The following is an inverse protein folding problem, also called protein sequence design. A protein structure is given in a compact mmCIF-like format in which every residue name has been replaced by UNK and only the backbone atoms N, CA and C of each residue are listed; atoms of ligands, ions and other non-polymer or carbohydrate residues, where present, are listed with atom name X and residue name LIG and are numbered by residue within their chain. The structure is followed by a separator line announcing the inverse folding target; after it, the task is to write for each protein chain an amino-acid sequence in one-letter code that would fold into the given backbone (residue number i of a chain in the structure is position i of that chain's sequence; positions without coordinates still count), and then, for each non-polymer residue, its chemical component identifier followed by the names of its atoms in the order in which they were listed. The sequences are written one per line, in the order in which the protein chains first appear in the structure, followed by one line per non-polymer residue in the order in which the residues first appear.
data_IF_396282536959
#
_entry.id   IF_396282536959
#
_cell.length_a   1.000
_cell.length_b   1.000
_cell.length_c   1.000
_cell.angle_alpha   90.00
_cell.angle_beta   90.00
_cell.angle_gamma   90.00
#
_symmetry.space_group_name_H-M   'P 1'
#
loop_
_entity.id
_entity.type
_entity.pdbx_description
1 polymer ?
#
# COMPACT_ATOMS: atom_id res chain seq x y z
N UNK A 1 -7.49 5.27 5.58
CA UNK A 1 -9.28 4.98 6.13
C UNK A 1 -8.22 4.30 7.96
N UNK A 2 -9.50 4.88 8.52
CA UNK A 2 -8.81 4.75 9.77
C UNK A 2 -9.78 3.54 10.56
N UNK A 3 -9.23 2.61 11.03
CA UNK A 3 -10.03 1.92 12.19
C UNK A 3 -9.84 2.18 13.78
N UNK A 4 -10.52 2.07 13.97
CA UNK A 4 -10.47 2.33 15.77
C UNK A 4 -10.24 1.76 16.19
N UNK A 5 -9.55 1.78 17.35
CA UNK A 5 -9.15 0.26 18.54
C UNK A 5 -9.41 1.06 19.91
N UNK A 6 -9.43 2.53 20.01
CA UNK A 6 -9.63 3.10 21.33
C UNK A 6 -10.53 4.05 20.94
N UNK A 7 -11.25 4.19 21.97
CA UNK A 7 -12.63 5.60 22.00
C UNK A 7 -11.93 7.07 22.75
N UNK A 8 -10.91 6.37 23.53
CA UNK A 8 -10.25 7.87 24.02
C UNK A 8 -8.29 7.71 24.32
N UNK A 9 -7.53 8.39 24.44
CA UNK A 9 -5.90 8.40 24.14
C UNK A 9 -5.78 7.34 26.31
N UNK A 10 -6.76 7.66 26.64
CA UNK A 10 -6.21 6.99 28.07
C UNK A 10 -6.64 5.45 27.71
N UNK A 11 -7.09 4.80 26.40
CA UNK A 11 -7.55 3.65 26.53
C UNK A 11 -8.44 2.70 27.47
N UNK A 12 -9.22 3.62 27.77
CA UNK A 12 -10.14 3.39 28.88
C UNK A 12 -11.59 2.26 27.96
N UNK A 13 -11.90 3.23 26.99
CA UNK A 13 -12.94 1.76 26.40
C UNK A 13 -12.41 1.28 24.84
N UNK A 14 -12.31 -0.03 24.89
CA UNK A 14 -11.81 -0.71 23.30
C UNK A 14 -13.00 -0.66 21.97
N UNK A 15 -12.63 -0.84 21.32
CA UNK A 15 -13.80 -0.37 19.67
C UNK A 15 -12.89 -1.34 18.93
N UNK A 16 -11.91 -2.71 19.05
CA UNK A 16 -11.44 -3.22 17.77
C UNK A 16 -12.99 -4.09 17.46
N UNK A 17 -13.02 -4.55 16.38
CA UNK A 17 -14.30 -6.01 15.63
C UNK A 17 -13.32 -7.13 16.10
N UNK A 18 -12.41 -7.08 16.83
CA UNK A 18 -11.63 -9.06 16.55
C UNK A 18 -10.81 -9.02 17.91
N UNK A 19 -10.95 -9.30 18.87
CA UNK A 19 -9.69 -9.62 19.42
C UNK A 19 -8.28 -9.61 19.41
N UNK A 20 -7.71 -9.82 18.06
CA UNK A 20 -6.93 -10.20 17.77
C UNK A 20 -6.66 -9.55 17.23
N UNK A 21 -6.97 -8.07 16.72
CA UNK A 21 -7.09 -7.15 16.06
C UNK A 21 -7.04 -6.27 17.35
N UNK A 22 -7.57 -5.92 17.94
CA UNK A 22 -7.30 -5.42 19.80
C UNK A 22 -6.09 -5.26 19.86
N UNK A 23 -5.54 -6.99 19.98
CA UNK A 23 -3.71 -7.13 20.33
C UNK A 23 -3.27 -6.60 19.57
N UNK A 24 -2.86 -6.25 18.28
CA UNK A 24 -2.44 -6.13 17.11
C UNK A 24 -2.56 -4.55 17.36
N UNK A 25 -2.88 -3.81 17.80
CA UNK A 25 -3.29 -2.35 18.45
C UNK A 25 -2.48 -1.57 18.95
N UNK A 26 -2.35 -2.40 19.88
CA UNK A 26 -0.68 -2.25 21.17
C UNK A 26 0.07 -1.97 20.40
N UNK A 27 0.62 -2.27 19.53
CA UNK A 27 2.15 -1.89 18.35
C UNK A 27 1.65 -0.66 17.99
N UNK A 28 0.46 -0.06 17.77
CA UNK A 28 0.08 1.16 17.14
C UNK A 28 -0.22 1.87 18.25
N UNK A 29 0.32 2.15 19.65
CA UNK A 29 -0.40 3.17 20.54
C UNK A 29 0.23 4.36 20.39
N UNK A 30 1.22 4.79 19.25
CA UNK A 30 1.66 6.15 19.22
C UNK A 30 1.05 6.94 18.25
N UNK A 31 0.25 5.93 17.55
CA UNK A 31 -0.26 6.73 16.20
C UNK A 31 -1.90 7.19 16.60
N UNK A 32 -1.84 8.08 16.71
CA UNK A 32 -3.33 8.99 16.88
C UNK A 32 -4.84 8.47 16.26
N UNK A 33 -3.92 7.92 14.68
CA UNK A 33 -5.26 7.08 14.09
C UNK A 33 -5.83 5.70 14.61
N UNK A 34 -5.37 5.41 15.64
CA UNK A 34 -6.11 4.12 16.44
C UNK A 34 -7.45 4.44 17.51
N UNK A 35 -7.33 5.81 17.77
CA UNK A 35 -7.76 6.63 18.54
C UNK A 35 -8.79 7.15 18.16
N UNK A 36 -9.85 7.13 18.27
CA UNK A 36 -11.57 8.21 17.69
C UNK A 36 -11.24 9.28 18.52
N UNK A 37 -10.82 9.66 19.36
CA UNK A 37 -11.01 10.91 20.33
C UNK A 37 -10.15 11.94 19.41
N UNK A 38 -9.05 11.44 18.46
CA UNK A 38 -7.77 12.22 17.49
C UNK A 38 -9.00 12.66 17.01
N UNK A 39 -9.52 11.85 16.20
CA UNK A 39 -10.63 13.26 15.12
C UNK A 39 -11.99 13.75 15.73
N UNK A 40 -12.97 13.59 16.87
CA UNK A 40 -13.52 13.97 17.80
C UNK A 40 -13.17 15.33 18.02
N UNK A 41 -12.18 15.04 18.78
CA UNK A 41 -11.53 16.50 19.63
C UNK A 41 -11.52 17.79 18.36
N UNK A 42 -10.61 17.39 17.05
CA UNK A 42 -10.70 18.35 16.17
C UNK A 42 -11.55 18.71 15.07
N UNK A 43 -12.32 18.03 15.42
CA UNK A 43 -14.03 18.45 14.32
C UNK A 43 -14.36 19.25 14.34
N UNK A 44 -15.27 20.11 13.22
CA UNK A 44 -15.98 21.20 13.45
C UNK A 44 -17.58 20.25 13.81
N UNK A 45 -18.57 20.05 15.22
CA UNK A 45 -18.95 19.84 15.44
C UNK A 45 -20.51 19.98 14.75
N UNK A 46 -20.52 21.18 14.76
CA UNK A 46 -21.30 21.38 14.07
C UNK A 46 -22.29 21.25 12.75
N UNK A 47 -20.42 21.08 11.78
CA UNK A 47 -21.04 19.93 10.32
C UNK A 47 -21.02 18.70 10.77
N UNK A 48 -20.39 18.39 11.62
CA UNK A 48 -20.25 16.69 11.61
C UNK A 48 -21.28 15.94 12.24
N UNK A 49 -22.26 17.03 13.26
CA UNK A 49 -23.68 16.38 14.30
C UNK A 49 -24.26 16.47 13.01
N UNK A 50 -24.56 17.02 12.00
CA UNK A 50 -25.10 17.32 10.81
C UNK A 50 -25.51 15.95 9.91
N UNK A 51 -24.60 15.06 9.92
CA UNK A 51 -23.97 13.92 8.93
C UNK A 51 -24.07 12.82 9.55
N UNK A 52 -23.48 12.86 10.92
CA UNK A 52 -22.68 12.02 11.87
C UNK A 52 -23.32 11.62 13.41
N UNK A 53 -24.38 12.65 13.31
CA UNK A 53 -24.51 13.01 14.99
C UNK A 53 -25.13 11.98 15.74
N UNK A 54 -26.23 11.36 14.70
CA UNK A 54 -27.35 10.56 15.63
C UNK A 54 -26.59 8.85 15.45
N UNK A 55 -25.47 8.47 14.13
CA UNK A 55 -25.35 7.74 14.08
C UNK A 55 -24.01 7.44 15.64
N UNK A 56 -23.02 8.67 15.54
CA UNK A 56 -22.23 8.64 16.64
C UNK A 56 -22.94 8.33 18.00
N UNK A 57 -24.45 9.02 18.34
CA UNK A 57 -24.58 8.86 19.37
C UNK A 57 -25.18 7.19 19.50
N UNK A 58 -25.82 6.59 18.71
CA UNK A 58 -26.13 5.58 18.95
C UNK A 58 -24.66 4.19 19.29
N UNK A 59 -23.70 4.77 18.26
CA UNK A 59 -22.96 3.78 17.96
C UNK A 59 -21.42 3.90 19.24
N UNK A 60 -21.77 4.53 19.82
CA UNK A 60 -20.80 5.32 20.46
C UNK A 60 -21.19 6.06 21.77
N UNK A 61 -21.70 7.49 21.84
CA UNK A 61 -22.13 7.94 22.87
C UNK A 61 -22.90 7.54 23.56
N UNK A 62 -24.02 6.68 23.59
CA UNK A 62 -25.38 6.69 24.62
C UNK A 62 -24.38 5.61 25.55
N UNK A 63 -23.99 4.61 25.10
CA UNK A 63 -23.37 3.71 26.35
C UNK A 63 -22.40 4.39 27.10
N UNK A 64 -21.96 5.47 26.36
CA UNK A 64 -20.08 6.09 27.06
C UNK A 64 -20.74 6.97 28.39
N UNK A 65 -22.60 7.72 28.02
CA UNK A 65 -22.94 8.69 28.81
C UNK A 65 -23.68 8.14 30.13
N UNK A 66 -23.86 6.53 30.02
CA UNK A 66 -24.43 5.90 31.14
C UNK A 66 -22.56 5.78 32.48
N UNK A 67 -21.74 5.78 32.20
CA UNK A 67 -20.93 5.68 32.94
C UNK A 67 -19.92 7.30 33.25
N UNK A 68 -20.02 7.80 34.37
CA UNK A 68 -19.77 8.96 34.99
C UNK A 68 -18.36 9.49 33.70
N UNK A 69 -17.15 8.60 33.78
CA UNK A 69 -16.28 9.27 33.58
C UNK A 69 -16.54 9.38 31.90
N UNK A 70 -17.28 8.51 31.03
CA UNK A 70 -17.89 8.19 29.28
C UNK A 70 -18.80 9.88 29.02
N UNK A 71 -19.20 10.43 30.31
CA UNK A 71 -20.14 11.48 30.28
C UNK A 71 -19.43 12.86 29.85
N UNK A 72 -18.04 12.78 30.51
CA UNK A 72 -17.30 13.71 31.27
C UNK A 72 -16.58 13.75 29.71
N UNK A 73 -16.05 12.59 29.40
CA UNK A 73 -15.14 12.66 28.16
C UNK A 73 -16.19 12.91 26.96
N UNK A 74 -17.08 12.69 26.82
CA UNK A 74 -18.12 12.82 25.55
C UNK A 74 -18.55 14.40 25.26
N UNK A 75 -18.46 15.13 26.55
CA UNK A 75 -18.63 16.56 26.85
C UNK A 75 -17.50 17.56 26.18
N UNK A 76 -15.98 16.69 26.88
CA UNK A 76 -15.23 17.71 26.39
C UNK A 76 -14.68 17.35 24.75
N UNK A 77 -15.14 16.18 24.59
CA UNK A 77 -14.72 16.31 23.18
C UNK A 77 -15.89 16.82 21.96
N UNK A 78 -16.55 17.18 22.54
CA UNK A 78 -17.59 18.06 22.08
C UNK A 78 -17.41 19.28 21.74
N UNK A 79 -16.98 19.61 22.88
CA UNK A 79 -16.89 21.43 23.38
C UNK A 79 -15.36 21.80 23.29
N UNK A 80 -14.10 21.12 22.47
CA UNK A 80 -12.80 21.26 22.43
C UNK A 80 -12.78 22.59 21.85
N UNK A 81 -12.36 23.91 21.76
CA UNK A 81 -12.11 25.06 21.21
C UNK A 81 -10.33 25.02 21.37
N UNK A 82 -9.46 23.98 21.78
CA UNK A 82 -7.92 24.14 21.61
C UNK A 82 -7.37 24.91 20.81
N UNK A 83 -6.44 25.49 21.17
CA UNK A 83 -5.26 25.98 19.85
C UNK A 83 -4.89 24.57 19.25
N UNK A 84 -4.29 24.93 17.79
CA UNK A 84 -3.25 23.83 17.60
C UNK A 84 -2.02 23.50 18.58
N UNK A 85 -1.68 24.35 19.11
CA UNK A 85 -0.38 24.17 19.89
C UNK A 85 -0.63 23.35 21.18
N UNK A 86 -2.29 23.58 21.84
CA UNK A 86 -2.67 23.33 22.73
C UNK A 86 -3.20 21.90 23.06
N UNK A 87 -2.94 21.36 21.15
CA UNK A 87 -3.85 19.91 21.43
C UNK A 87 -2.60 19.64 20.42
N UNK A 88 -1.58 19.97 20.22
CA UNK A 88 -0.09 18.87 19.96
C UNK A 88 0.17 18.81 21.28
N UNK A 89 0.58 19.72 22.45
CA UNK A 89 0.75 19.76 23.86
C UNK A 89 -0.30 18.59 24.58
N UNK A 90 -1.31 18.30 24.29
CA UNK A 90 -2.34 17.41 24.85
C UNK A 90 -2.17 16.07 24.20
N UNK A 91 -1.45 15.76 22.94
CA UNK A 91 -1.14 14.56 21.76
C UNK A 91 0.31 14.04 22.84
N UNK A 92 0.96 14.64 22.63
CA UNK A 92 2.68 14.82 23.40
C UNK A 92 2.53 14.19 24.85
N UNK A 93 1.53 14.77 26.30
CA UNK A 93 1.30 14.47 27.19
C UNK A 93 0.10 12.43 26.72
N UNK A 94 -0.16 12.50 25.82
CA UNK A 94 -0.65 11.10 25.92
C UNK A 94 0.83 10.25 25.12
N UNK A 95 1.70 10.52 24.80
CA UNK A 95 2.78 9.89 23.69
C UNK A 95 2.04 9.52 22.14
N UNK A 96 1.26 10.25 21.97
CA UNK A 96 1.24 10.17 20.72
C UNK A 96 2.00 11.02 19.67
N UNK A 97 2.37 9.95 18.75
CA UNK A 97 3.58 10.96 17.93
C UNK A 97 3.47 10.94 16.53
N UNK A 98 2.65 10.14 16.08
CA UNK A 98 2.41 9.95 14.70
C UNK A 98 1.18 10.30 14.46
N UNK A 99 0.19 10.15 13.12
CA UNK A 99 -1.05 10.06 12.70
C UNK A 99 -1.25 9.20 11.23
N UNK A 100 -1.13 8.17 11.37
CA UNK A 100 -1.44 7.14 10.11
C UNK A 100 -1.85 6.33 9.89
N UNK A 101 -3.24 7.07 8.87
CA UNK A 101 -3.85 6.08 8.46
C UNK A 101 -3.66 4.90 7.79
N UNK A 102 -4.66 3.52 7.42
CA UNK A 102 -4.88 2.61 6.97
C UNK A 102 -4.74 3.04 5.67
N UNK A 103 -4.10 2.47 4.44
CA UNK A 103 -3.91 2.59 3.14
C UNK A 103 -5.89 1.79 2.78
N UNK A 104 -6.00 2.43 1.46
CA UNK A 104 -7.19 2.32 1.21
C UNK A 104 -7.34 2.34 -0.23
N UNK A 105 -8.42 2.58 -1.01
CA UNK A 105 -8.91 2.56 -2.57
C UNK A 105 -9.77 3.03 -3.01
N UNK A 106 -10.65 3.29 -2.08
CA UNK A 106 -12.16 4.28 -2.21
C UNK A 106 -11.83 5.77 -2.44
N UNK A 107 -10.69 6.47 -2.13
CA UNK A 107 -10.54 7.88 -2.33
C UNK A 107 -9.00 7.96 -2.65
N UNK A 108 -8.93 8.71 -3.75
CA UNK A 108 -7.58 9.62 -3.83
C UNK A 108 -7.66 10.46 -2.84
N UNK A 109 -6.54 10.59 -2.35
CA UNK A 109 -5.88 11.71 -1.74
C UNK A 109 -5.50 12.95 -2.59
N UNK A 110 -6.05 13.84 -2.20
CA UNK A 110 -5.74 15.52 -3.29
C UNK A 110 -4.93 15.58 -2.23
N UNK A 111 -3.69 16.32 -2.76
CA UNK A 111 -3.00 17.31 -2.38
C UNK A 111 -2.59 18.80 -3.28
N UNK A 112 -2.56 20.03 -2.28
CA UNK A 112 -2.08 21.32 -3.23
C UNK A 112 -0.40 21.84 -2.40
N UNK A 113 0.33 21.30 -3.13
CA UNK A 113 1.84 21.74 -2.68
C UNK A 113 2.37 23.47 -3.50
N UNK A 114 2.20 24.48 -2.81
CA UNK A 114 2.72 25.76 -3.22
C UNK A 114 3.69 26.08 -1.90
N UNK A 115 4.50 26.99 -2.98
CA UNK A 115 6.54 27.87 -2.07
C UNK A 115 6.22 28.91 -3.00
N UNK A 116 6.29 30.09 -1.85
CA UNK A 116 6.51 31.68 -2.24
C UNK A 116 7.69 31.77 -3.25
N UNK A 117 7.85 32.65 -4.05
CA UNK A 117 9.14 33.11 -4.33
C UNK A 117 9.08 34.75 -3.71
N UNK A 118 9.98 35.26 -2.97
CA UNK A 118 9.95 36.38 -2.94
C UNK A 118 10.87 37.38 -3.68
N UNK A 119 10.37 38.24 -4.49
CA UNK A 119 11.57 39.26 -5.49
C UNK A 119 12.43 40.44 -4.32
N UNK A 120 13.12 41.20 -4.59
CA UNK A 120 13.84 42.26 -4.16
C UNK A 120 13.13 43.07 -3.75
N UNK A 121 11.67 43.49 -3.89
CA UNK A 121 10.87 44.33 -3.42
C UNK A 121 10.07 43.95 -2.31
N UNK A 122 10.01 42.75 -2.14
CA UNK A 122 9.28 42.10 -0.95
C UNK A 122 7.80 41.28 -1.35
N UNK A 123 7.80 41.20 -3.15
CA UNK A 123 6.43 40.68 -3.38
C UNK A 123 6.46 39.04 -3.34
N UNK A 124 5.45 38.42 -2.71
CA UNK A 124 5.86 37.24 -2.71
C UNK A 124 4.53 36.43 -3.72
N UNK A 125 5.01 35.55 -4.66
CA UNK A 125 4.29 34.64 -5.53
C UNK A 125 4.27 33.59 -5.28
N UNK A 126 3.29 32.51 -4.83
CA UNK A 126 2.77 31.50 -4.92
C UNK A 126 3.03 30.53 -6.05
N UNK A 127 3.89 29.75 -5.86
CA UNK A 127 3.97 28.56 -7.09
C UNK A 127 3.71 27.39 -6.83
N UNK A 128 2.63 26.20 -7.73
CA UNK A 128 2.70 25.09 -7.24
C UNK A 128 3.13 24.41 -7.58
N UNK A 129 4.23 23.72 -6.27
CA UNK A 129 4.90 22.36 -7.04
C UNK A 129 4.15 20.81 -7.26
N UNK A 130 2.74 20.92 -6.82
CA UNK A 130 1.92 19.78 -6.83
C UNK A 130 0.58 19.83 -6.88
N UNK A 131 -0.33 19.45 -7.83
CA UNK A 131 -1.25 19.41 -8.08
C UNK A 131 -2.62 18.57 -8.03
N UNK A 132 -3.26 17.65 -6.96
CA UNK A 132 -3.60 16.64 -7.18
C UNK A 132 -5.53 16.54 -6.65
N UNK A 133 -5.94 16.47 -7.16
CA UNK A 133 -7.56 16.78 -6.35
C UNK A 133 -7.96 15.11 -5.39
N UNK A 134 -8.69 15.79 -4.61
CA UNK A 134 -9.37 14.43 -3.80
C UNK A 134 -10.57 14.19 -4.73
N UNK A 135 -10.57 12.88 -4.92
CA UNK A 135 -12.21 12.09 -5.43
C UNK A 135 -12.26 10.56 -4.80
N UNK A 136 -13.88 10.16 -5.15
CA UNK A 136 -14.24 9.23 -4.35
C UNK A 136 -14.53 8.78 -5.19
N UNK A 137 -14.53 6.88 -4.83
CA UNK A 137 -14.29 6.31 -6.35
C UNK A 137 -15.69 4.61 -5.44
N UNK A 138 -16.03 4.99 -4.69
CA UNK A 138 -16.89 4.11 -3.71
C UNK A 138 -17.58 2.85 -5.01
N UNK A 139 -17.96 3.04 -5.96
CA UNK A 139 -18.27 2.09 -7.03
C UNK A 139 -17.33 0.76 -7.37
N UNK A 140 -16.58 1.24 -7.04
CA UNK A 140 -15.11 0.16 -7.70
C UNK A 140 -13.96 0.34 -7.05
N UNK A 141 -13.88 0.65 -5.71
CA UNK A 141 -13.15 0.06 -4.62
C UNK A 141 -13.19 -1.27 -4.21
N UNK A 142 -12.03 -1.83 -4.45
CA UNK A 142 -11.61 -3.22 -3.36
C UNK A 142 -11.29 -3.28 -2.29
N UNK A 143 -11.16 -2.43 -1.54
CA UNK A 143 -10.55 -2.61 -0.35
C UNK A 143 -10.97 -2.44 0.94
N UNK A 144 -12.76 -2.20 1.13
CA UNK A 144 -13.47 -2.63 1.51
C UNK A 144 -13.62 -3.94 2.35
N UNK A 145 -13.51 -4.97 1.72
CA UNK A 145 -13.31 -6.32 1.60
C UNK A 145 -12.10 -7.11 3.01
N UNK A 146 -11.20 -5.87 3.35
CA UNK A 146 -10.03 -6.31 3.84
C UNK A 146 -10.86 -5.74 5.25
N UNK A 147 -11.08 -4.45 5.36
CA UNK A 147 -11.68 -3.62 6.36
C UNK A 147 -12.63 -2.56 6.15
N UNK A 148 -13.11 -2.74 6.82
CA UNK A 148 -15.06 -1.65 6.50
C UNK A 148 -14.17 -0.56 6.91
N UNK A 149 -15.15 1.07 6.25
CA UNK A 149 -14.76 2.62 7.21
C UNK A 149 -15.89 2.35 8.10
N UNK A 150 -14.81 3.21 8.66
CA UNK A 150 -15.76 3.79 10.37
C UNK A 150 -17.30 4.42 9.46
N UNK A 151 -17.72 5.11 9.16
CA UNK A 151 -18.71 5.74 8.48
C UNK A 151 -19.74 4.32 8.04
N UNK A 152 -19.11 3.70 7.04
CA UNK A 152 -20.15 2.60 6.80
C UNK A 152 -20.70 1.74 7.93
N UNK A 153 -19.86 1.45 9.07
CA UNK A 153 -20.11 0.80 10.28
C UNK A 153 -21.15 1.38 10.96
N UNK A 154 -20.81 3.08 11.43
CA UNK A 154 -21.99 3.69 11.82
C UNK A 154 -23.18 3.62 11.00
N UNK A 155 -23.18 3.86 9.86
CA UNK A 155 -24.82 3.91 9.07
C UNK A 155 -25.45 2.46 9.22
N UNK A 156 -24.67 1.91 9.89
CA UNK A 156 -25.57 0.61 9.95
C UNK A 156 -26.32 0.48 11.28
N UNK A 157 -25.89 1.19 12.18
CA UNK A 157 -26.77 1.13 13.58
C UNK A 157 -27.58 2.36 13.48
N UNK A 158 -28.19 2.60 12.24
CA UNK A 158 -29.69 3.76 12.45
C UNK A 158 -30.04 3.14 11.40
N UNK A 159 -30.00 1.87 10.45
CA UNK A 159 -30.09 1.76 9.12
C UNK A 159 -31.27 0.91 9.83
N UNK A 160 -32.79 1.08 9.65
CA UNK A 160 -33.86 0.08 10.19
C UNK A 160 -34.02 -1.45 9.28
N UNK A 161 -32.93 -1.55 8.02
CA UNK A 161 -33.06 -2.42 7.57
C UNK A 161 -31.78 -3.86 8.28
N UNK A 162 -30.66 -2.93 8.84
CA UNK A 162 -29.96 -3.41 9.02
C UNK A 162 -29.93 -4.62 10.36
N UNK A 163 -29.04 -5.29 10.60
CA UNK A 163 -28.84 -6.62 11.66
C UNK A 163 -28.05 -5.76 12.78
N UNK A 164 -27.62 -4.11 12.70
CA UNK A 164 -26.95 -3.96 13.35
C UNK A 164 -27.18 -2.34 14.45
N UNK A 165 -29.17 -2.61 13.58
CA UNK A 165 -29.36 -1.41 14.39
C UNK A 165 -29.60 -1.28 16.19
N UNK A 166 -29.29 -0.41 16.35
CA UNK A 166 -29.30 -0.05 18.01
C UNK A 166 -28.01 -0.97 18.56
N UNK A 167 -27.44 -1.38 17.79
CA UNK A 167 -25.64 -2.11 18.49
C UNK A 167 -24.68 -0.63 18.58
N UNK A 168 -23.50 -1.12 18.91
CA UNK A 168 -22.05 -0.15 19.50
C UNK A 168 -21.14 -1.03 19.31
N UNK A 169 -19.95 0.35 18.77
CA UNK A 169 -18.67 -0.13 18.99
C UNK A 169 -18.13 -0.90 19.94
N UNK A 170 -18.51 -0.42 21.44
CA UNK A 170 -17.70 -0.67 22.54
C UNK A 170 -17.96 -2.04 23.08
N UNK A 171 -16.51 -2.45 23.00
CA UNK A 171 -16.13 -3.72 23.19
C UNK A 171 -16.98 -4.02 24.81
N UNK A 172 -16.69 -3.37 25.72
CA UNK A 172 -16.91 -3.63 26.74
C UNK A 172 -18.69 -3.64 27.21
N UNK A 173 -19.44 -2.88 26.31
CA UNK A 173 -20.89 -2.96 26.15
C UNK A 173 -21.69 -4.42 26.39
N UNK A 174 -22.89 -4.41 26.40
CA UNK A 174 -23.53 -5.68 26.39
C UNK A 174 -24.40 -5.55 25.12
N UNK A 175 -24.36 -4.43 24.27
CA UNK A 175 -24.94 -4.14 22.77
C UNK A 175 -23.56 -3.87 21.73
N UNK A 176 -22.38 -5.03 22.48
CA UNK A 176 -21.31 -4.62 21.23
C UNK A 176 -21.33 -5.76 19.71
N UNK A 177 -21.85 -4.76 18.75
CA UNK A 177 -22.22 -4.99 17.18
C UNK A 177 -21.36 -6.62 17.30
N UNK A 178 -20.04 -7.14 17.17
CA UNK A 178 -19.45 -8.14 17.56
C UNK A 178 -19.26 -9.20 18.31
N UNK A 179 -20.26 -9.43 18.63
CA UNK A 179 -20.61 -10.49 20.00
C UNK A 179 -20.88 -11.63 19.48
N UNK A 180 -21.90 -11.07 18.56
CA UNK A 180 -22.56 -12.63 17.72
C UNK A 180 -22.21 -12.51 16.09
N UNK A 181 -21.76 -11.50 16.09
CA UNK A 181 -21.70 -11.35 14.20
C UNK A 181 -19.97 -11.13 14.44
N UNK A 182 -19.52 -12.02 13.01
CA UNK A 182 -18.35 -11.63 12.77
C UNK A 182 -17.98 -10.58 11.48
N UNK A 183 -16.95 -9.78 12.11
CA UNK A 183 -16.49 -8.65 10.75
C UNK A 183 -16.75 -9.03 9.12
N UNK A 184 -16.52 -10.85 8.62
CA UNK A 184 -16.63 -11.26 7.79
C UNK A 184 -18.16 -11.90 6.90
N UNK A 185 -19.05 -12.42 8.28
CA UNK A 185 -20.08 -12.20 8.11
C UNK A 185 -20.99 -11.11 7.59
N UNK A 186 -21.01 -10.01 8.23
CA UNK A 186 -21.26 -8.60 8.32
C UNK A 186 -20.90 -8.20 6.54
N UNK A 187 -19.79 -8.36 6.06
CA UNK A 187 -19.38 -7.94 5.07
C UNK A 187 -19.96 -8.75 3.52
N UNK A 188 -20.28 -9.86 4.55
CA UNK A 188 -21.24 -10.89 3.31
C UNK A 188 -22.51 -10.39 3.35
N UNK A 189 -23.20 -9.82 4.50
CA UNK A 189 -25.07 -9.62 4.72
C UNK A 189 -25.04 -8.21 3.69
N UNK A 190 -24.05 -7.38 4.17
CA UNK A 190 -23.69 -6.08 3.05
C UNK A 190 -23.31 -6.20 1.43
N UNK A 191 -23.22 -7.67 0.99
CA UNK A 191 -22.66 -7.65 -0.41
C UNK A 191 -21.10 -7.34 -0.83
N UNK A 192 -20.41 -7.23 -0.08
CA UNK A 192 -18.91 -7.09 -0.13
C UNK A 192 -17.92 -8.47 -0.43
N UNK A 193 -19.02 -9.51 0.03
CA UNK A 193 -18.13 -10.89 -0.04
C UNK A 193 -19.17 -11.99 -0.64
N UNK A 194 -18.88 -12.82 -1.55
CA UNK A 194 -20.06 -13.66 -1.73
C UNK A 194 -19.92 -14.97 -0.89
N UNK A 195 -20.66 -15.90 -0.43
CA UNK A 195 -20.80 -16.92 0.13
C UNK A 195 -21.38 -18.15 -0.42
N UNK A 196 -20.59 -18.88 -0.93
CA UNK A 196 -19.40 -19.29 -0.29
C UNK A 196 -18.25 -18.40 -0.68
N UNK A 197 -17.04 -18.08 -0.88
CA UNK A 197 -15.74 -17.88 -0.93
C UNK A 197 -15.59 -18.53 -2.18
N UNK A 198 -14.95 -17.83 -3.17
CA UNK A 198 -14.48 -18.41 -4.38
C UNK A 198 -13.13 -18.72 -4.28
N UNK A 199 -12.63 -19.44 -5.29
CA UNK A 199 -10.72 -19.97 -4.20
C UNK A 199 -9.98 -18.92 -4.40
N UNK A 200 -10.05 -18.04 -4.72
CA UNK A 200 -8.98 -16.86 -4.56
C UNK A 200 -8.91 -16.35 -3.08
N UNK A 201 -10.17 -15.82 -2.78
CA UNK A 201 -10.65 -15.29 -1.42
C UNK A 201 -10.13 -16.38 -0.32
N UNK A 202 -10.68 -17.51 -0.65
CA UNK A 202 -10.33 -18.46 0.08
C UNK A 202 -8.95 -18.49 0.81
N UNK A 203 -8.11 -18.35 -0.58
CA UNK A 203 -6.44 -18.64 -0.53
C UNK A 203 -6.19 -17.45 0.45
N UNK A 204 -6.70 -16.44 0.27
CA UNK A 204 -6.19 -14.64 1.10
C UNK A 204 -6.67 -15.34 2.54
N UNK A 205 -8.10 -15.53 2.88
CA UNK A 205 -8.58 -15.89 4.06
C UNK A 205 -7.83 -17.20 4.87
N UNK A 206 -6.92 -17.72 4.21
CA UNK A 206 -6.30 -18.91 4.51
C UNK A 206 -4.34 -18.41 5.17
N UNK A 207 -4.30 -17.00 3.98
CA UNK A 207 -3.00 -16.61 4.17
C UNK A 207 -2.65 -16.13 5.44
N UNK A 208 -3.80 -14.92 5.29
CA UNK A 208 -4.25 -13.80 6.53
C UNK A 208 -5.14 -13.64 7.57
N UNK A 209 -6.15 -14.81 7.28
CA UNK A 209 -7.18 -14.61 8.14
C UNK A 209 -8.71 -13.96 7.64
N UNK A 210 -9.75 -14.17 8.39
CA UNK A 210 -10.74 -13.36 8.19
C UNK A 210 -11.34 -12.09 7.76
N UNK A 211 -12.23 -12.02 6.79
CA UNK A 211 -12.20 -10.68 6.07
C UNK A 211 -12.31 -9.74 6.93
N UNK A 212 -12.87 -8.75 6.84
CA UNK A 212 -13.02 -7.35 7.94
C UNK A 212 -12.21 -7.12 9.07
N UNK A 213 -11.20 -7.97 8.90
CA UNK A 213 -10.13 -7.55 10.28
C UNK A 213 -8.40 -7.51 9.75
N UNK A 214 -8.72 -7.47 8.46
CA UNK A 214 -7.03 -7.64 7.67
C UNK A 214 -7.02 -5.67 7.86
N UNK A 215 -5.42 -5.25 8.56
CA UNK A 215 -5.10 -4.02 8.49
C UNK A 215 -4.73 -3.82 6.88
N UNK A 216 -4.39 -2.94 6.56
CA UNK A 216 -4.02 -2.77 5.26
C UNK A 216 -2.68 -1.42 5.41
N UNK A 217 -1.27 -1.30 5.54
CA UNK A 217 -0.26 -0.63 6.25
C UNK A 217 0.50 -0.07 4.92
N UNK A 218 0.48 1.28 4.41
CA UNK A 218 1.09 1.78 3.23
C UNK A 218 2.74 1.78 4.17
N UNK A 219 4.06 1.13 3.75
CA UNK A 219 5.19 0.92 3.89
C UNK A 219 5.89 2.29 2.83
N UNK A 220 6.48 2.94 3.43
CA UNK A 220 7.25 4.00 3.41
C UNK A 220 8.75 3.19 2.45
N UNK A 221 9.07 3.96 1.34
CA UNK A 221 10.16 3.57 1.02
C UNK A 221 11.38 3.46 1.98
N UNK A 222 12.33 2.82 1.86
CA UNK A 222 13.46 3.10 2.39
C UNK A 222 14.26 4.48 2.21
N UNK A 223 14.43 5.04 2.96
CA UNK A 223 15.41 6.50 2.52
C UNK A 223 16.74 6.36 2.14
N UNK A 224 17.32 5.07 2.22
CA UNK A 224 18.81 4.08 1.70
C UNK A 224 18.38 3.83 -0.04
N UNK A 225 16.95 3.51 -0.14
CA UNK A 225 16.55 3.28 -1.90
C UNK A 225 15.97 4.47 -2.59
N UNK A 226 16.16 5.52 -1.79
CA UNK A 226 15.44 6.69 -2.14
C UNK A 226 16.74 7.79 -2.46
N UNK A 227 17.87 7.39 -1.91
CA UNK A 227 19.11 7.68 -1.85
C UNK A 227 19.75 7.48 -2.74
N UNK A 228 19.49 6.02 -3.01
CA UNK A 228 20.82 5.39 -4.16
C UNK A 228 20.13 5.79 -5.44
N UNK A 229 18.27 5.76 -5.84
CA UNK A 229 18.28 6.18 -6.96
C UNK A 229 18.06 7.38 -6.94
N UNK A 230 18.40 8.53 -6.16
CA UNK A 230 18.91 9.83 -6.20
C UNK A 230 20.40 9.90 -6.95
N UNK A 231 21.28 9.13 -6.50
CA UNK A 231 22.84 8.82 -6.77
C UNK A 231 22.86 8.59 -8.48
N UNK A 232 22.17 7.51 -8.60
CA UNK A 232 22.23 7.00 -9.85
C UNK A 232 21.29 8.04 -10.75
N UNK A 233 20.28 8.89 -10.56
CA UNK A 233 19.72 9.36 -11.29
C UNK A 233 21.18 10.46 -11.68
N UNK A 234 21.64 11.65 -10.33
CA UNK A 234 23.05 12.43 -10.72
C UNK A 234 23.91 11.62 -11.42
N UNK A 235 24.32 10.57 -10.83
CA UNK A 235 25.55 10.05 -11.90
C UNK A 235 25.02 9.88 -13.33
N UNK A 236 23.77 9.16 -14.08
CA UNK A 236 23.77 8.46 -14.84
C UNK A 236 23.69 10.50 -15.80
N UNK A 237 23.10 11.16 -15.48
CA UNK A 237 23.00 12.13 -15.96
C UNK A 237 23.84 12.94 -16.04
N UNK A 238 24.96 12.78 -14.93
CA UNK A 238 26.52 13.56 -15.04
C UNK A 238 26.95 13.07 -15.98
N UNK A 239 27.18 11.58 -16.59
CA UNK A 239 28.13 10.81 -17.68
C UNK A 239 27.21 10.94 -18.67
N UNK A 240 25.82 11.07 -19.08
CA UNK A 240 25.42 11.34 -20.53
C UNK A 240 25.94 13.04 -20.59
N UNK A 241 26.00 13.48 -19.88
CA UNK A 241 26.13 15.32 -20.28
C UNK A 241 28.01 15.16 -20.55
N UNK A 242 28.80 14.41 -19.68
CA UNK A 242 30.22 14.92 -20.08
C UNK A 242 30.99 14.85 -21.20
N UNK A 243 30.58 14.02 -22.53
CA UNK A 243 31.16 13.63 -23.78
C UNK A 243 30.33 13.45 -24.44
N UNK A 244 30.36 14.30 -26.02
CA UNK A 244 29.13 13.87 -27.22
C UNK A 244 30.07 12.52 -27.79
N UNK A 245 30.83 11.96 -27.15
CA UNK A 245 30.92 10.59 -27.72
C UNK A 245 30.05 9.39 -27.25
N UNK A 246 29.97 9.73 -25.85
CA UNK A 246 29.24 9.04 -24.88
C UNK A 246 27.60 9.56 -25.60
N UNK A 247 27.39 10.33 -25.51
CA UNK A 247 26.00 10.79 -26.11
C UNK A 247 26.09 9.75 -27.40
N UNK A 248 26.52 10.21 -28.82
CA UNK A 248 26.42 9.35 -29.09
C UNK A 248 26.55 7.96 -29.49
N UNK A 249 27.05 6.85 -28.59
CA UNK A 249 26.81 6.04 -28.27
C UNK A 249 25.50 5.73 -27.65
N UNK A 250 25.03 6.52 -26.79
CA UNK A 250 23.85 6.61 -25.76
C UNK A 250 22.69 6.40 -26.42
N UNK A 251 22.54 7.07 -28.07
CA UNK A 251 21.41 7.48 -28.63
C UNK A 251 21.37 6.73 -29.79
N UNK A 252 22.21 5.57 -30.13
CA UNK A 252 22.26 4.54 -30.79
C UNK A 252 21.74 3.00 -30.14
N UNK A 253 21.74 3.06 -28.72
CA UNK A 253 20.78 1.92 -28.02
C UNK A 253 19.36 2.50 -27.23
N UNK A 254 19.50 3.79 -27.50
CA UNK A 254 17.92 4.68 -26.93
C UNK A 254 16.87 3.84 -27.42
N UNK A 255 16.29 3.19 -26.57
CA UNK A 255 14.53 2.60 -26.33
C UNK A 255 13.82 2.63 -25.41
N UNK A 256 12.38 2.37 -25.52
CA UNK A 256 11.72 2.39 -24.73
C UNK A 256 10.83 1.23 -24.51
N UNK A 257 10.52 0.55 -23.18
CA UNK A 257 10.33 -0.83 -23.57
C UNK A 257 9.04 -0.85 -22.23
N UNK A 258 7.83 -1.84 -22.67
CA UNK A 258 7.18 -2.48 -21.91
C UNK A 258 7.03 -4.04 -21.87
N UNK A 259 7.42 -4.63 -20.34
CA UNK A 259 7.89 -5.24 -19.97
C UNK A 259 7.04 -6.11 -18.83
N UNK A 260 6.91 -7.38 -19.15
CA UNK A 260 5.79 -8.02 -18.29
C UNK A 260 6.34 -9.40 -17.47
N UNK A 261 7.65 -9.04 -16.95
CA UNK A 261 8.65 -9.93 -16.37
C UNK A 261 7.46 -10.98 -15.16
N UNK A 262 7.76 -12.36 -15.63
CA UNK A 262 7.28 -13.05 -14.49
C UNK A 262 8.83 -14.09 -13.99
N UNK A 263 8.41 -14.15 -12.48
CA UNK A 263 8.61 -15.16 -11.27
C UNK A 263 9.51 -16.56 -11.81
N UNK A 264 10.85 -17.25 -11.61
CA UNK A 264 11.15 -18.40 -12.37
C UNK A 264 10.09 -19.48 -11.59
N UNK A 265 9.86 -19.00 -10.33
CA UNK A 265 8.77 -20.05 -9.65
C UNK A 265 7.61 -20.15 -10.42
N UNK A 266 6.81 -19.47 -11.16
CA UNK A 266 6.15 -19.63 -11.97
C UNK A 266 5.50 -20.01 -13.36
N UNK A 267 7.37 -20.40 -14.12
CA UNK A 267 7.29 -21.12 -15.15
C UNK A 267 6.54 -22.55 -15.64
N UNK A 268 6.24 -23.01 -14.58
CA UNK A 268 5.11 -24.28 -14.97
C UNK A 268 3.87 -24.21 -14.56
N UNK A 269 3.48 -23.20 -13.71
CA UNK A 269 2.32 -22.56 -13.35
C UNK A 269 1.86 -21.58 -14.42
N UNK A 270 0.17 -21.99 -14.52
CA UNK A 270 -0.31 -20.72 -14.91
C UNK A 270 -0.81 -19.82 -14.10
N UNK A 271 -0.99 -18.34 -14.37
CA UNK A 271 -0.72 -17.66 -13.38
C UNK A 271 -2.45 -16.91 -13.50
N UNK A 272 -3.10 -16.60 -12.76
CA UNK A 272 -5.11 -16.60 -12.94
C UNK A 272 -5.16 -15.13 -11.83
N UNK A 273 -4.49 -13.77 -12.17
CA UNK A 273 -3.99 -12.74 -10.99
C UNK A 273 -3.04 -12.80 -10.05
N UNK A 274 -3.52 -11.39 -9.80
CA UNK A 274 -2.17 -11.12 -8.25
C UNK A 274 -3.24 -10.17 -7.49
N UNK A 275 -4.34 -10.21 -7.36
CA UNK A 275 -4.81 -8.31 -6.91
C UNK A 275 -5.40 -9.63 -5.26
N UNK A 276 -5.03 -8.91 -4.61
CA UNK A 276 -5.16 -10.01 -3.63
C UNK A 276 -7.02 -9.00 -3.03
N UNK A 277 -7.33 -7.76 -3.39
CA UNK A 277 -8.71 -7.39 -2.90
C UNK A 277 -9.41 -8.04 -4.18
N UNK A 278 -9.50 -8.52 -5.30
CA UNK A 278 -10.25 -8.68 -5.97
C UNK A 278 -10.20 -11.16 -6.14
N UNK A 279 -11.30 -11.31 -5.92
CA UNK A 279 -11.50 -12.75 -6.36
C UNK A 279 -10.56 -13.60 -7.90
N UNK A 280 -10.33 -14.22 -7.60
CA UNK A 280 -9.84 -15.08 -9.13
C UNK A 280 -10.67 -15.23 -10.16
N UNK A 281 -10.58 -15.32 -11.09
CA UNK A 281 -11.02 -15.41 -12.15
C UNK A 281 -11.05 -16.72 -12.96
N UNK A 282 -11.80 -17.55 -12.80
CA UNK A 282 -11.78 -19.51 -12.96
C UNK A 282 -11.79 -19.35 -14.48
N UNK A 283 -12.61 -17.95 -15.06
CA UNK A 283 -13.47 -18.36 -16.71
C UNK A 283 -12.09 -17.68 -17.42
N UNK A 284 -11.02 -17.07 -16.98
CA UNK A 284 -10.42 -15.72 -18.18
C UNK A 284 -9.32 -16.88 -18.07
N UNK A 285 -8.53 -17.42 -19.62
CA UNK A 285 -7.81 -18.44 -19.87
C UNK A 285 -6.73 -17.50 -21.19
N UNK A 286 -6.99 -16.59 -21.23
CA UNK A 286 -6.33 -15.78 -22.37
C UNK A 286 -4.77 -14.85 -21.81
N UNK A 287 -4.95 -14.85 -20.30
CA UNK A 287 -3.78 -14.13 -19.81
C UNK A 287 -3.22 -14.87 -18.79
N UNK A 288 -2.99 -16.11 -18.50
CA UNK A 288 -2.69 -17.06 -17.95
C UNK A 288 -0.96 -17.00 -17.76
N UNK A 289 -0.15 -16.55 -18.66
CA UNK A 289 1.23 -16.27 -19.08
C UNK A 289 1.90 -15.14 -18.90
N UNK A 290 1.44 -14.44 -17.85
CA UNK A 290 1.64 -12.98 -17.59
C UNK A 290 1.01 -12.84 -16.51
N UNK A 291 2.35 -12.20 -15.18
CA UNK A 291 1.28 -12.17 -13.84
C UNK A 291 0.56 -10.58 -14.52
N UNK A 292 -0.53 -10.61 -12.94
CA UNK A 292 -1.52 -9.65 -12.94
C UNK A 292 -1.06 -8.51 -11.90
N UNK A 293 -1.51 -7.59 -11.83
CA UNK A 293 -1.31 -6.32 -10.44
C UNK A 293 -1.51 -7.00 -9.18
N UNK A 294 -0.61 -6.59 -8.45
CA UNK A 294 -0.94 -7.24 -7.04
C UNK A 294 -1.93 -6.20 -6.26
N UNK A 295 -1.94 -5.27 -6.44
CA UNK A 295 -2.97 -4.49 -6.35
C UNK A 295 -3.11 -3.55 -6.93
N UNK A 296 -4.50 -2.53 -6.22
CA UNK A 296 -4.28 -1.31 -7.36
C UNK A 296 -5.21 -0.27 -6.64
N UNK A 297 -4.62 0.94 -6.19
CA UNK A 297 -4.93 1.89 -5.56
C UNK A 297 -6.19 3.15 -6.47
N UNK A 298 -6.67 2.44 -7.97
CA UNK A 298 -7.12 2.53 -8.84
C UNK A 298 -8.62 2.37 -8.21
N UNK A 299 -8.54 0.95 -7.70
CA UNK A 299 -9.91 0.18 -7.20
C UNK A 299 -10.16 -0.46 -8.21
N UNK A 300 -9.61 -1.61 -9.15
CA UNK A 300 -10.72 -2.01 -9.75
C UNK A 300 -9.79 -4.03 -10.14
N UNK A 301 -10.90 -4.55 -10.18
CA UNK A 301 -11.07 -5.71 -10.46
C UNK A 301 -11.14 -6.75 -11.78
N UNK A 302 -10.43 -5.74 -12.80
CA UNK A 302 -11.23 -5.56 -14.29
C UNK A 302 -9.88 -6.90 -14.43
N UNK A 303 -10.50 -7.84 -15.57
CA UNK A 303 -9.13 -8.88 -16.20
C UNK A 303 -8.58 -7.92 -17.39
N UNK A 304 -7.12 -8.35 -17.12
CA UNK A 304 -6.52 -8.42 -18.03
C UNK A 304 -5.62 -7.18 -17.65
N UNK A 305 -5.29 -6.64 -16.33
CA UNK A 305 -4.28 -5.66 -15.45
C UNK A 305 -3.17 -6.43 -15.07
N UNK A 306 -2.05 -6.20 -16.48
CA UNK A 306 -1.09 -6.54 -16.11
C UNK A 306 -0.25 -5.99 -15.02
N UNK A 307 0.98 -6.80 -14.72
CA UNK A 307 2.02 -6.61 -14.00
C UNK A 307 3.23 -5.41 -14.81
N UNK A 308 3.11 -4.17 -14.74
CA UNK A 308 3.98 -3.73 -16.16
C UNK A 308 5.01 -3.09 -15.95
N UNK A 309 6.36 -3.63 -16.44
CA UNK A 309 7.76 -2.09 -16.22
C UNK A 309 7.36 -1.92 -17.07
N UNK A 310 7.05 -0.04 -16.97
CA UNK A 310 7.47 1.11 -18.01
C UNK A 310 8.72 1.45 -17.79
N UNK A 311 9.48 1.86 -18.82
CA UNK A 311 10.88 2.71 -18.36
C UNK A 311 11.18 2.85 -20.37
N UNK A 312 12.89 3.24 -20.42
CA UNK A 312 13.43 3.22 -21.34
C UNK A 312 15.01 3.03 -20.94
N UNK A 313 15.89 3.31 -21.49
CA UNK A 313 17.25 3.22 -21.56
C UNK A 313 18.07 3.41 -20.41
N UNK A 314 17.49 4.54 -19.95
CA UNK A 314 18.14 5.75 -18.98
C UNK A 314 17.75 4.52 -17.47
N UNK A 315 16.95 4.17 -17.67
CA UNK A 315 15.99 3.55 -16.28
C UNK A 315 16.69 2.05 -16.36
N UNK A 316 17.47 1.36 -17.21
CA UNK A 316 17.62 0.09 -17.85
C UNK A 316 19.15 0.38 -17.15
N UNK A 317 19.95 1.49 -17.17
CA UNK A 317 21.30 1.40 -17.12
C UNK A 317 21.31 2.10 -15.38
N UNK A 318 20.60 2.73 -14.79
CA UNK A 318 19.84 2.40 -13.31
C UNK A 318 20.21 1.14 -12.57
N UNK A 319 19.33 0.44 -13.15
CA UNK A 319 19.02 -0.95 -12.80
C UNK A 319 20.77 -1.89 -12.66
N UNK A 320 21.25 -1.75 -14.04
CA UNK A 320 21.97 -2.19 -14.34
C UNK A 320 23.43 -1.99 -13.66
N UNK A 321 23.83 -0.23 -13.32
CA UNK A 321 24.39 -0.18 -12.05
C UNK A 321 24.54 -0.71 -10.60
N UNK A 322 23.66 -1.28 -10.33
CA UNK A 322 23.59 -1.86 -9.42
C UNK A 322 23.68 -3.41 -9.25
N UNK A 323 23.69 -4.00 -10.27
CA UNK A 323 23.83 -5.46 -10.23
C UNK A 323 25.30 -6.02 -10.53
N UNK A 324 25.42 -6.92 -9.47
CA UNK A 324 27.18 -7.70 -9.59
C UNK A 324 27.73 -8.25 -10.76
N UNK A 325 26.64 -8.94 -11.19
CA UNK A 325 26.81 -9.88 -12.70
C UNK A 325 25.47 -9.59 -13.30
N UNK A 326 25.45 -10.38 -15.10
CA UNK A 326 24.28 -10.45 -15.67
C UNK A 326 24.21 -11.49 -16.49
N UNK A 327 23.37 -12.45 -16.31
CA UNK A 327 23.05 -13.31 -17.31
C UNK A 327 22.03 -12.72 -17.98
N UNK A 328 22.51 -12.29 -19.39
CA UNK A 328 21.08 -11.45 -20.27
C UNK A 328 20.46 -12.46 -20.88
N UNK A 329 20.67 -13.77 -21.28
CA UNK A 329 19.75 -14.50 -21.70
C UNK A 329 18.43 -15.44 -20.44
N UNK A 330 19.10 -15.64 -19.72
CA UNK A 330 18.28 -15.90 -18.40
C UNK A 330 17.45 -14.80 -17.76
N UNK A 331 17.86 -13.63 -17.60
CA UNK A 331 17.13 -12.77 -17.48
C UNK A 331 16.07 -12.04 -18.58
N UNK A 332 16.58 -12.51 -19.82
CA UNK A 332 15.46 -12.06 -20.51
C UNK A 332 14.27 -13.12 -20.65
N UNK A 333 14.75 -14.45 -20.71
CA UNK A 333 13.73 -15.74 -20.93
C UNK A 333 12.95 -15.45 -19.45
N UNK A 334 12.59 -14.55 -18.30
CA UNK A 334 11.43 -13.73 -17.35
C UNK A 334 10.54 -12.68 -17.94
N UNK A 335 10.96 -12.71 -19.44
CA UNK A 335 10.30 -11.42 -19.89
C UNK A 335 9.47 -12.53 -21.28
N UNK A 336 7.87 -13.05 -20.76
CA UNK A 336 7.71 -13.98 -22.10
C UNK A 336 6.99 -13.44 -23.42
N UNK A 337 7.12 -11.95 -23.21
CA UNK A 337 6.28 -11.35 -24.58
C UNK A 337 7.14 -11.80 -26.01
N UNK A 338 8.44 -10.78 -25.81
CA UNK A 338 9.84 -10.51 -26.26
C UNK A 338 11.03 -11.20 -25.48
N UNK A 339 11.17 -12.23 -25.71
CA UNK A 339 12.66 -12.24 -24.39
C UNK A 339 13.45 -12.06 -25.73
N UNK A 340 13.67 -12.54 -27.05
CA UNK A 340 14.77 -12.01 -27.80
C UNK A 340 14.89 -10.56 -27.55
N UNK A 341 13.81 -9.49 -28.08
CA UNK A 341 14.14 -8.39 -28.16
C UNK A 341 14.67 -7.11 -26.47
N UNK A 342 13.58 -7.78 -25.31
CA UNK A 342 14.19 -8.01 -23.68
C UNK A 342 15.66 -8.14 -24.21
N UNK A 343 16.49 -9.23 -24.50
CA UNK A 343 17.22 -9.84 -24.22
C UNK A 343 18.63 -8.66 -25.18
N UNK A 344 18.07 -8.20 -26.53
CA UNK A 344 18.58 -7.19 -26.96
C UNK A 344 18.66 -5.77 -26.29
N UNK A 345 18.04 -5.55 -25.95
CA UNK A 345 17.87 -4.43 -24.84
C UNK A 345 18.63 -4.28 -23.85
N UNK A 346 18.93 -5.14 -23.08
CA UNK A 346 19.66 -5.93 -21.93
C UNK A 346 21.29 -5.79 -22.13
N UNK A 347 21.49 -6.76 -22.96
CA UNK A 347 22.47 -6.73 -23.46
C UNK A 347 23.52 -5.58 -23.65
N UNK A 348 22.69 -4.73 -25.12
CA UNK A 348 23.26 -3.11 -25.40
C UNK A 348 23.58 -2.51 -24.29
N UNK A 349 22.45 -2.50 -23.45
CA UNK A 349 22.65 -1.40 -22.36
C UNK A 349 23.94 -2.26 -21.29
N UNK A 350 24.03 -2.73 -21.42
CA UNK A 350 24.87 -3.35 -20.43
C UNK A 350 26.53 -3.81 -21.04
N UNK A 351 26.50 -3.69 -21.97
CA UNK A 351 27.80 -3.27 -22.95
C UNK A 351 27.80 -2.25 -22.76
N UNK A 352 26.90 -1.19 -23.54
CA UNK A 352 27.28 0.20 -23.05
C UNK A 352 27.69 0.49 -21.90
N UNK A 353 27.03 -0.12 -20.53
CA UNK A 353 27.42 0.54 -19.18
C UNK A 353 28.66 0.08 -18.92
N UNK A 354 29.40 -1.35 -19.16
CA UNK A 354 30.97 -1.96 -18.87
C UNK A 354 31.85 -0.60 -20.04
N UNK A 355 31.50 -0.42 -21.34
CA UNK A 355 32.19 0.64 -21.90
C UNK A 355 32.27 2.02 -21.82
N UNK A 356 31.53 2.52 -20.87
CA UNK A 356 31.19 3.96 -20.52
C UNK A 356 31.85 3.84 -18.74
N UNK A 357 31.36 3.36 -17.65
CA UNK A 357 31.61 3.27 -16.40
C UNK A 357 32.63 2.67 -15.87
N UNK A 358 33.78 3.70 -15.54
CA UNK A 358 34.68 2.69 -14.86
C UNK A 358 34.56 1.55 -13.55
N UNK A 359 35.40 0.79 -13.57
CA UNK A 359 35.49 -0.26 -13.17
C UNK A 359 34.89 -0.20 -11.11
N UNK A 360 35.80 0.51 -10.95
CA UNK A 360 35.81 1.12 -9.65
C UNK A 360 34.38 1.81 -9.42
N UNK A 361 33.49 2.64 -10.07
CA UNK A 361 32.51 3.20 -9.77
C UNK A 361 31.37 2.48 -9.77
N UNK A 362 31.31 1.16 -10.74
CA UNK A 362 30.22 0.15 -10.77
C UNK A 362 30.56 -0.53 -9.42
N UNK A 363 31.97 -0.89 -8.65
CA UNK A 363 31.79 -1.76 -7.88
C UNK A 363 31.43 -0.70 -6.46
N UNK A 364 31.29 0.37 -6.51
CA UNK A 364 31.38 1.40 -5.69
C UNK A 364 29.39 1.12 -5.69
N UNK A 365 28.64 1.69 -6.16
CA UNK A 365 27.67 1.15 -6.67
C UNK A 365 26.83 0.19 -5.97
N UNK A 366 27.08 -0.87 -6.92
CA UNK A 366 27.07 -2.24 -6.64
C UNK A 366 27.42 -2.69 -5.07
N UNK A 367 28.14 -2.29 -4.25
CA UNK A 367 28.46 -2.70 -2.84
C UNK A 367 27.09 -1.81 -1.86
N UNK A 368 26.60 -0.60 -2.49
CA UNK A 368 26.08 0.32 -2.19
C UNK A 368 24.45 -0.28 -1.90
N UNK A 369 24.61 -1.11 -3.09
CA UNK A 369 22.22 -1.92 -3.40
C UNK A 369 22.70 -3.02 -2.76
N UNK A 370 24.13 -3.53 -2.28
CA UNK A 370 23.72 -5.14 -1.53
C UNK A 370 23.08 -5.10 -0.10
N UNK A 371 23.51 -3.68 0.84
CA UNK A 371 22.40 -3.62 1.98
C UNK A 371 21.07 -3.05 1.66
N UNK A 372 21.07 -2.66 0.56
CA UNK A 372 19.23 -1.64 0.17
C UNK A 372 18.40 -3.58 0.15
N UNK A 373 19.02 -3.96 -1.10
CA UNK A 373 18.54 -5.05 -1.37
C UNK A 373 18.59 -6.25 0.05
N UNK A 374 19.26 -6.36 0.93
CA UNK A 374 19.35 -6.95 2.43
C UNK A 374 18.02 -6.66 2.74
N UNK A 375 18.30 -5.31 2.93
CA UNK A 375 16.77 -4.64 3.65
C UNK A 375 15.65 -4.95 3.36
N UNK A 376 15.03 -4.62 2.23
CA UNK A 376 13.97 -5.09 1.27
C UNK A 376 13.92 -6.13 1.38
N UNK A 377 14.73 -7.57 1.10
CA UNK A 377 14.22 -8.61 1.13
C UNK A 377 14.06 -9.25 2.66
N UNK A 378 14.77 -8.85 3.57
CA UNK A 378 15.20 -9.34 4.82
C UNK A 378 13.74 -8.76 6.12
N UNK A 379 13.81 -7.24 5.98
CA UNK A 379 13.01 -5.88 6.97
C UNK A 379 11.64 -5.96 6.20
N UNK A 380 11.65 -5.73 5.00
CA UNK A 380 10.28 -4.83 4.34
C UNK A 380 9.54 -6.66 3.64
N UNK A 381 10.28 -6.79 3.51
CA UNK A 381 9.40 -8.52 2.87
C UNK A 381 9.03 -8.42 1.31
N UNK A 382 9.76 -7.50 0.81
CA UNK A 382 8.10 -6.90 -0.32
C UNK A 382 8.39 -8.21 -1.55
N UNK A 383 7.27 -8.75 -1.96
CA UNK A 383 6.87 -9.98 -2.42
C UNK A 383 6.01 -9.28 -3.54
N UNK A 384 6.37 -10.01 -4.91
CA UNK A 384 5.35 -10.43 -6.09
C UNK A 384 4.65 -11.49 -5.71
N UNK A 385 2.99 -11.20 -5.68
CA UNK A 385 1.97 -11.95 -5.56
C UNK A 385 0.86 -12.48 -6.60
N UNK A 386 0.40 -13.60 -6.85
CA UNK A 386 0.07 -14.30 -7.58
C UNK A 386 -1.03 -15.58 -7.51
N UNK A 387 -2.11 -15.44 -7.53
CA UNK A 387 -2.64 -16.68 -8.07
C UNK A 387 -2.50 -17.69 -8.89
N UNK A 388 -1.81 -18.66 -8.91
CA UNK A 388 -1.69 -19.60 -9.52
C UNK A 388 -2.46 -21.54 -9.57
N UNK A 389 -2.79 -21.74 -10.89
CA UNK A 389 -3.26 -22.85 -10.96
C UNK A 389 -1.82 -24.03 -11.42
N UNK A 390 -1.80 -24.83 -10.43
CA UNK A 390 -0.79 -25.89 -10.79
C UNK A 390 -1.38 -26.98 -10.08
N UNK A 391 -1.58 -28.43 -11.05
CA UNK A 391 -1.32 -29.66 -10.67
C UNK A 391 -3.10 -29.79 -10.66
N UNK A 392 -4.27 -28.91 -11.19
CA UNK A 392 -5.59 -28.66 -11.17
C UNK A 392 -5.72 -28.37 -9.69
N UNK A 393 -4.68 -27.08 -8.99
CA UNK A 393 -5.07 -26.43 -7.59
C UNK A 393 -4.86 -25.27 -7.59
N UNK A 394 -6.11 -24.64 -6.91
CA UNK A 394 -5.01 -23.33 -7.10
C UNK A 394 -4.79 -22.90 -5.76
N UNK A 395 -3.34 -22.37 -5.84
CA UNK A 395 -2.47 -21.67 -4.91
C UNK A 395 -2.26 -20.36 -4.53
N UNK A 396 -1.63 -19.67 -3.34
CA UNK A 396 -1.56 -18.35 -3.52
C UNK A 396 0.05 -18.51 -3.57
N UNK A 397 0.68 -18.08 -4.22
CA UNK A 397 1.94 -17.45 -4.18
C UNK A 397 2.80 -16.16 -4.06
N UNK A 398 3.43 -16.12 -3.32
CA UNK A 398 3.95 -14.78 -2.49
C UNK A 398 5.81 -14.94 -2.84
N UNK A 399 6.49 -14.71 -3.77
CA UNK A 399 7.73 -14.49 -4.03
C UNK A 399 8.30 -13.19 -3.60
N UNK A 400 9.61 -13.32 -2.66
CA UNK A 400 10.53 -12.24 -2.61
C UNK A 400 11.12 -11.58 -3.19
N UNK A 401 11.19 -10.49 -3.97
CA UNK A 401 11.57 -9.44 -5.12
C UNK A 401 13.30 -10.06 -5.29
N UNK A 402 13.65 -10.36 -4.12
CA UNK A 402 15.35 -10.41 -3.85
C UNK A 402 15.49 -11.75 -3.45
N UNK A 403 14.50 -12.67 -3.36
CA UNK A 403 14.96 -13.96 -3.53
C UNK A 403 16.47 -14.51 -3.96
N UNK A 404 17.15 -14.83 -3.58
CA UNK A 404 18.44 -15.53 -3.73
C UNK A 404 18.08 -16.72 -5.21
N UNK A 405 16.95 -17.58 -5.00
CA UNK A 405 16.18 -18.72 -6.19
C UNK A 405 15.89 -17.41 -7.17
N UNK A 406 15.74 -16.59 -7.35
CA UNK A 406 15.05 -15.87 -8.20
C UNK A 406 16.42 -14.64 -8.83
N UNK A 407 17.47 -15.45 -9.20
CA UNK A 407 18.55 -14.63 -9.44
C UNK A 407 18.51 -14.07 -10.48
N UNK A 408 17.42 -14.74 -11.82
CA UNK A 408 17.42 -13.96 -13.33
C UNK A 408 16.77 -12.61 -13.31
N UNK A 409 15.97 -12.62 -11.84
CA UNK A 409 14.94 -11.85 -11.96
C UNK A 409 15.08 -10.50 -11.17
N UNK A 410 16.18 -10.38 -10.95
CA UNK A 410 17.01 -9.35 -10.17
C UNK A 410 17.36 -8.03 -10.66
N UNK A 411 17.06 -7.97 -11.66
CA UNK A 411 17.04 -6.72 -12.95
C UNK A 411 16.01 -6.29 -12.51
N UNK A 412 14.57 -7.03 -12.51
CA UNK A 412 12.96 -6.69 -12.91
C UNK A 412 12.74 -5.83 -11.43
N UNK A 413 13.48 -6.62 -10.62
CA UNK A 413 13.12 -6.77 -9.02
C UNK A 413 14.01 -4.64 -8.68
N UNK A 414 15.20 -4.63 -9.10
CA UNK A 414 15.35 -3.06 -9.05
C UNK A 414 14.82 -2.39 -9.74
N UNK A 415 13.97 -2.20 -10.57
CA UNK A 415 13.54 -1.65 -11.69
C UNK A 415 11.82 -1.21 -10.87
N UNK A 416 11.32 -2.40 -10.55
CA UNK A 416 10.11 -2.28 -9.28
C UNK A 416 10.87 -1.61 -8.40
N UNK A 417 11.55 -1.52 -7.64
CA UNK A 417 11.90 -0.85 -6.73
C UNK A 417 12.24 0.44 -6.84
N UNK A 418 12.83 0.73 -7.91
CA UNK A 418 12.60 2.55 -8.73
C UNK A 418 11.78 2.87 -8.94
N UNK A 419 10.61 1.86 -9.11
CA UNK A 419 9.14 2.83 -9.55
C UNK A 419 8.81 2.98 -8.16
N UNK A 420 9.05 2.00 -7.06
CA UNK A 420 8.67 2.58 -5.78
C UNK A 420 9.60 3.82 -4.95
N UNK A 421 10.33 3.95 -5.36
CA UNK A 421 11.42 5.13 -5.09
C UNK A 421 10.55 6.36 -5.71
N UNK A 422 10.22 6.49 -6.95
CA UNK A 422 9.74 7.71 -7.57
C UNK A 422 8.16 7.86 -7.30
N UNK A 423 7.27 6.25 -6.46
CA UNK A 423 6.48 6.69 -6.42
C UNK A 423 5.02 6.18 -7.08
N UNK A 424 5.78 5.59 -8.46
CA UNK A 424 4.65 5.04 -9.28
C UNK A 424 4.18 3.68 -8.54
N UNK A 425 4.90 3.20 -7.99
CA UNK A 425 4.28 1.86 -6.85
C UNK A 425 4.33 2.30 -5.51
N UNK A 426 3.11 1.46 -4.71
CA UNK A 426 3.24 1.45 -3.71
C UNK A 426 3.21 0.51 -2.19
N UNK A 427 3.94 0.23 -1.63
CA UNK A 427 4.21 -0.87 -1.29
C UNK A 427 3.12 -0.97 0.12
N UNK A 428 2.45 -1.81 -0.08
CA UNK A 428 1.32 -2.15 1.40
C UNK A 428 1.59 -3.43 1.93
N UNK A 429 1.64 -3.41 3.25
CA UNK A 429 2.00 -4.58 4.31
C UNK A 429 0.09 -5.14 4.50
N UNK A 430 -0.45 -6.29 4.34
CA UNK A 430 -1.36 -6.89 4.40
C UNK A 430 -0.83 -7.42 5.96
N UNK A 431 -2.34 -7.23 7.29
CA UNK A 431 -1.50 -7.94 8.31
C UNK A 431 -2.99 -8.40 8.62
N UNK A 432 -3.21 -9.88 8.74
CA UNK A 432 -4.25 -10.38 9.54
C UNK A 432 -4.20 -10.99 10.91
N UNK A 433 -4.72 -11.81 11.12
CA UNK A 433 -5.07 -13.00 12.12
C UNK A 433 -4.20 -14.14 12.29
N UNK A 434 -4.10 -14.56 10.70
CA UNK A 434 -3.56 -16.13 10.53
C UNK A 434 -1.56 -15.38 10.06
N UNK A 435 -1.55 -14.34 9.37
CA UNK A 435 -0.41 -13.98 8.76
C UNK A 435 0.19 -12.63 8.17
N UNK A 436 1.13 -12.05 7.93
CA UNK A 436 1.47 -10.99 6.97
C UNK A 436 1.66 -11.28 6.01
N UNK A 437 1.10 -10.43 4.45
CA UNK A 437 1.88 -10.98 3.24
C UNK A 437 2.11 -8.86 2.98
N UNK A 438 3.37 -8.49 2.68
CA UNK A 438 3.98 -7.78 2.12
C UNK A 438 3.78 -7.48 0.13
N UNK A 439 2.67 -6.62 -0.71
CA UNK A 439 3.10 -6.53 -1.71
C UNK A 439 3.38 -4.83 -1.99
N UNK A 440 3.85 -5.40 -3.46
CA UNK A 440 3.73 -3.93 -4.19
C UNK A 440 3.10 -3.48 -5.09
#
# INVERSE_FOLDING_TARGET
MTAYCYVDFDRNWEMANTAAKQERCSHDMKNGAVYLESILRNAQWASLSQCWGHELDVGIFSYLKTIAKGATWVSSAITNTNSVLDEVTYWESANIQTYRTQWQNYKGLGVVETFSVENAFGWQYPLTLKYSNSSSQLAVQTSFKMQWPFATELSQFTANASSHVGLNLIRGSPAFVYTNHTPQAVLTSAGFLSSPLGPGFTLVQTALGPFGSVEMKRLACPSSLQSLYQNLTKYTTSLLSSSSAIQTAFWTIFTSFTMNPTMKAWNLAQQRGGNLLCELNTAVQSFQDRPAISLSSKGSCATGLFESVIGDTTSMIKALLVLPSLNATATASQEPNNPVGSEAIIRQTWDFVQMVVPLAQRQTLQSQAVHIKRDIRDTVQVSFIQYLYVGNTYVLSAVNYFDPRESEFELYSWLFMFDWAQGLREVILFEGEQGKLTSI
#
